data_IF_318326855843
#
_entry.id   IF_318326855843
#
_cell.length_a   1.000
_cell.length_b   1.000
_cell.length_c   1.000
_cell.angle_alpha   90.00
_cell.angle_beta   90.00
_cell.angle_gamma   90.00
#
_symmetry.space_group_name_H-M   'P 1'
#
loop_
_entity.id
_entity.type
_entity.pdbx_description
1 polymer ?
#
# COMPACT_ATOMS: atom_id res chain seq x y z
N UNK A 1 -11.00 -25.54 -29.98
CA UNK A 1 -11.50 -24.46 -29.27
C UNK A 1 -10.04 -24.31 -28.47
N UNK A 2 -9.36 -23.11 -29.62
CA UNK A 2 -8.04 -22.34 -28.92
C UNK A 2 -8.19 -22.02 -27.63
N UNK A 3 -7.33 -22.73 -26.42
CA UNK A 3 -7.45 -22.65 -24.98
C UNK A 3 -6.39 -21.80 -25.27
N UNK A 4 -6.96 -20.13 -25.33
CA UNK A 4 -6.07 -18.59 -24.96
C UNK A 4 -5.80 -18.66 -23.87
N UNK A 5 -4.01 -18.56 -23.35
CA UNK A 5 -4.47 -18.41 -21.86
C UNK A 5 -4.62 -16.95 -21.97
N UNK A 6 -5.06 -16.65 -20.91
CA UNK A 6 -5.52 -15.17 -20.15
C UNK A 6 -4.78 -14.13 -20.51
N UNK A 7 -5.14 -13.28 -21.00
CA UNK A 7 -3.82 -12.47 -21.19
C UNK A 7 -3.30 -11.62 -20.44
N UNK A 8 -3.40 -12.08 -19.32
CA UNK A 8 -2.60 -11.28 -17.82
C UNK A 8 -1.90 -12.28 -17.82
N UNK A 9 -1.35 -13.74 -17.93
CA UNK A 9 -0.90 -15.08 -17.54
C UNK A 9 0.40 -14.39 -18.96
N UNK A 10 0.67 -13.60 -19.67
CA UNK A 10 2.00 -13.24 -20.39
C UNK A 10 2.84 -12.69 -19.73
N UNK A 11 3.86 -13.17 -19.62
CA UNK A 11 5.07 -13.07 -18.35
C UNK A 11 6.29 -12.33 -18.75
N UNK A 12 5.71 -11.04 -19.93
CA UNK A 12 6.69 -10.27 -20.57
C UNK A 12 6.11 -8.84 -20.51
N UNK A 13 5.60 -8.42 -19.95
CA UNK A 13 4.81 -6.79 -19.77
C UNK A 13 5.47 -6.07 -18.65
N UNK A 14 5.92 -4.69 -19.74
CA UNK A 14 6.91 -4.12 -18.89
C UNK A 14 5.90 -3.69 -17.62
N UNK A 15 6.27 -3.17 -16.52
CA UNK A 15 6.05 -2.92 -15.15
C UNK A 15 5.11 -1.60 -15.35
N UNK A 16 3.77 -1.42 -14.98
CA UNK A 16 2.98 -0.56 -15.27
C UNK A 16 2.39 -0.08 -13.76
N UNK A 17 1.85 1.00 -13.90
CA UNK A 17 1.39 1.72 -12.14
C UNK A 17 -0.06 2.57 -12.63
N UNK A 18 -0.97 1.78 -12.27
CA UNK A 18 -2.14 2.69 -11.96
C UNK A 18 -2.73 3.22 -10.33
N UNK A 19 -2.02 4.03 -9.97
CA UNK A 19 -2.14 4.76 -8.66
C UNK A 19 -3.83 4.84 -8.57
N UNK A 20 -4.77 4.53 -7.45
CA UNK A 20 -5.84 4.47 -7.08
C UNK A 20 -6.08 5.82 -5.92
N UNK A 21 -6.58 6.47 -5.65
CA UNK A 21 -7.10 7.03 -4.57
C UNK A 21 -8.26 7.49 -4.50
N UNK A 22 -9.01 6.42 -3.07
CA UNK A 22 -10.08 7.37 -2.55
C UNK A 22 -10.14 8.45 -1.99
N UNK A 23 -10.56 9.51 -2.34
CA UNK A 23 -11.13 10.77 -1.72
C UNK A 23 -12.34 10.82 -1.44
N UNK A 24 -12.49 11.19 -0.02
CA UNK A 24 -13.83 11.14 0.97
C UNK A 24 -14.20 12.80 0.62
N UNK A 25 -13.15 14.37 0.63
CA UNK A 25 -13.35 15.40 1.09
C UNK A 25 -12.70 16.11 -0.38
N UNK A 26 -11.16 16.29 0.88
CA UNK A 26 -10.03 16.73 -0.39
C UNK A 26 -8.72 15.61 -0.15
N UNK A 27 -8.10 16.48 -0.67
CA UNK A 27 -6.26 15.69 -0.69
C UNK A 27 -5.50 16.54 0.18
N UNK A 28 -4.45 16.03 0.62
CA UNK A 28 -3.66 17.10 1.25
C UNK A 28 -2.67 17.09 0.32
N UNK A 29 -1.95 18.78 0.77
CA UNK A 29 -0.77 19.31 0.31
C UNK A 29 0.30 17.90 -0.63
N UNK A 30 0.83 17.38 0.46
CA UNK A 30 1.86 16.42 1.19
C UNK A 30 1.35 15.22 0.66
N UNK A 31 0.26 14.26 -0.27
CA UNK A 31 -0.39 14.07 -1.34
C UNK A 31 0.00 14.25 -2.23
N UNK A 32 -0.47 15.57 -2.39
CA UNK A 32 -0.27 16.11 -3.99
C UNK A 32 1.01 16.66 -4.38
N UNK A 33 2.06 16.60 -3.48
CA UNK A 33 3.45 16.55 -3.86
C UNK A 33 4.06 15.49 -4.05
N UNK A 34 3.66 14.17 -3.22
CA UNK A 34 4.07 13.14 -3.57
C UNK A 34 3.95 12.24 -5.02
N UNK A 35 2.76 12.83 -5.19
CA UNK A 35 1.84 12.18 -6.30
C UNK A 35 2.95 12.46 -7.56
N UNK A 36 2.91 13.89 -7.85
CA UNK A 36 4.01 14.91 -8.49
C UNK A 36 5.17 14.19 -8.39
N UNK A 37 5.88 14.37 -7.65
CA UNK A 37 7.32 13.47 -7.46
C UNK A 37 7.23 12.26 -8.04
N UNK A 38 6.45 10.94 -7.80
CA UNK A 38 6.22 9.56 -8.01
C UNK A 38 5.89 9.69 -9.61
N UNK A 39 5.20 10.85 -10.16
CA UNK A 39 5.15 11.07 -11.87
C UNK A 39 6.78 11.43 -12.20
N UNK A 40 7.26 12.05 -11.53
CA UNK A 40 8.60 13.12 -12.28
C UNK A 40 9.72 11.94 -12.15
N UNK A 41 9.57 10.69 -11.24
CA UNK A 41 10.55 9.53 -11.28
C UNK A 41 10.08 8.44 -12.30
N UNK A 42 8.73 7.91 -12.13
CA UNK A 42 7.95 7.09 -13.43
C UNK A 42 8.28 7.41 -14.85
N UNK A 43 8.60 8.82 -14.96
CA UNK A 43 8.96 9.25 -16.14
C UNK A 43 10.42 8.86 -16.43
N UNK A 44 11.26 9.53 -15.29
CA UNK A 44 12.82 8.91 -15.83
C UNK A 44 13.21 7.59 -15.44
N UNK A 45 12.08 6.26 -14.90
CA UNK A 45 12.49 5.21 -15.40
C UNK A 45 11.63 4.46 -16.25
N UNK A 46 10.99 5.32 -17.29
CA UNK A 46 9.87 4.82 -18.17
C UNK A 46 8.94 4.02 -17.99
N UNK A 47 8.58 4.02 -17.02
CA UNK A 47 7.48 3.76 -16.75
C UNK A 47 5.86 4.01 -16.68
N UNK A 48 5.10 3.44 -17.13
CA UNK A 48 3.81 4.48 -17.51
C UNK A 48 3.37 4.01 -16.05
N UNK A 49 2.41 5.29 -15.81
CA UNK A 49 1.53 5.86 -15.04
C UNK A 49 0.12 5.88 -15.18
N UNK A 50 -0.64 6.03 -14.23
CA UNK A 50 -2.12 6.76 -14.32
C UNK A 50 -2.31 7.06 -12.70
N UNK A 51 -3.01 8.04 -12.76
CA UNK A 51 -3.63 8.34 -11.68
C UNK A 51 -4.82 8.45 -11.56
N UNK A 52 -5.82 7.89 -10.78
CA UNK A 52 -7.14 7.96 -10.47
C UNK A 52 -7.59 8.31 -9.43
N UNK A 53 -8.26 9.42 -8.94
CA UNK A 53 -9.00 9.93 -7.80
C UNK A 53 -10.17 9.52 -8.03
N UNK A 54 -11.14 9.22 -6.71
CA UNK A 54 -12.50 9.00 -6.90
C UNK A 54 -12.87 9.28 -5.42
N UNK A 55 -13.79 10.01 -6.42
CA UNK A 55 -14.81 10.86 -4.64
C UNK A 55 -15.61 10.09 -4.25
N UNK A 56 -15.86 9.40 -3.25
CA UNK A 56 -16.80 8.79 -2.48
C UNK A 56 -16.87 8.94 -0.70
N UNK A 57 -18.28 8.91 -0.61
CA UNK A 57 -18.69 9.07 0.83
C UNK A 57 -18.48 8.12 1.58
N UNK A 58 -18.26 6.80 0.77
CA UNK A 58 -17.73 5.19 1.09
C UNK A 58 -16.87 4.94 0.72
N UNK A 59 -15.78 4.88 1.66
CA UNK A 59 -14.62 3.78 1.69
C UNK A 59 -14.54 2.72 0.54
N UNK A 60 -15.09 2.09 1.05
CA UNK A 60 -15.07 0.64 0.43
C UNK A 60 -16.37 0.51 -1.19
N UNK A 61 -16.42 1.45 -0.73
CA UNK A 61 -17.21 2.20 -2.92
C UNK A 61 -16.24 2.80 -3.42
N UNK A 62 -15.74 3.58 -2.58
CA UNK A 62 -14.51 4.21 -3.48
C UNK A 62 -13.20 3.20 -4.11
N UNK A 63 -12.88 2.13 -3.05
CA UNK A 63 -12.09 1.68 -3.48
C UNK A 63 -12.52 0.28 -4.90
N UNK A 64 -13.63 0.05 -4.27
CA UNK A 64 -14.30 -1.03 -5.59
C UNK A 64 -14.12 -0.54 -7.00
N UNK A 65 -15.15 1.36 -6.83
CA UNK A 65 -14.98 1.73 -7.89
C UNK A 65 -13.54 1.55 -8.42
N UNK A 66 -12.26 2.57 -8.49
CA UNK A 66 -10.62 2.20 -8.47
C UNK A 66 -10.54 0.78 -8.40
N UNK A 67 -10.95 -0.05 -8.19
CA UNK A 67 -10.46 -1.75 -8.75
C UNK A 67 -11.46 -1.84 -9.98
N UNK A 68 -12.69 -1.41 -10.33
CA UNK A 68 -13.21 -1.68 -11.53
C UNK A 68 -12.80 -0.76 -12.88
N UNK A 69 -11.98 0.21 -12.57
CA UNK A 69 -11.23 1.11 -13.56
C UNK A 69 -9.66 0.70 -14.05
N UNK A 70 -9.42 0.29 -12.72
CA UNK A 70 -8.23 -1.21 -12.90
C UNK A 70 -8.11 -2.17 -13.81
N UNK A 71 -9.03 -2.56 -13.67
CA UNK A 71 -9.74 -3.65 -14.06
C UNK A 71 -10.03 -3.79 -15.87
N UNK A 72 -10.88 -2.60 -15.99
CA UNK A 72 -10.85 -2.19 -17.38
C UNK A 72 -9.62 -1.34 -18.06
N UNK A 73 -8.35 -1.60 -17.71
CA UNK A 73 -6.71 -0.97 -18.11
C UNK A 73 -6.12 -2.67 -18.58
N UNK A 74 -4.77 -2.29 -18.99
CA UNK A 74 -3.65 -3.14 -19.23
C UNK A 74 -2.59 -3.14 -17.94
N UNK A 75 -2.62 -1.85 -17.11
CA UNK A 75 -1.59 -1.32 -16.18
C UNK A 75 -1.37 -2.84 -15.49
N UNK A 76 -0.03 -3.36 -14.56
CA UNK A 76 0.21 -4.08 -14.73
C UNK A 76 -0.09 -4.42 -13.21
N UNK A 77 0.33 -3.29 -12.21
CA UNK A 77 0.42 -3.61 -10.75
C UNK A 77 -0.71 -1.74 -10.49
N UNK A 78 -1.81 -2.52 -9.20
CA UNK A 78 -2.25 -1.20 -8.74
C UNK A 78 -1.75 -0.76 -7.43
N UNK A 79 -1.54 0.69 -6.86
CA UNK A 79 -1.31 1.41 -6.31
C UNK A 79 -2.31 1.90 -5.11
N UNK A 80 -3.04 1.65 -4.51
CA UNK A 80 -3.53 2.49 -3.63
C UNK A 80 -2.98 3.29 -2.76
N UNK A 81 -3.40 4.66 -2.65
CA UNK A 81 -2.90 5.83 -1.97
C UNK A 81 -4.32 6.28 -1.46
N UNK A 82 -3.83 6.36 0.23
CA UNK A 82 -5.04 7.63 0.57
C UNK A 82 -4.60 8.80 0.77
N UNK A 83 -5.82 9.18 0.04
CA UNK A 83 -5.66 10.93 0.35
C UNK A 83 -4.85 11.59 1.09
N UNK A 84 -4.47 11.32 2.37
CA UNK A 84 -3.26 12.01 3.32
C UNK A 84 -1.99 11.34 3.31
N UNK A 85 -1.72 10.47 2.46
CA UNK A 85 -0.52 9.39 2.89
C UNK A 85 0.42 10.36 1.94
N UNK A 86 1.29 10.35 2.48
CA UNK A 86 3.14 10.72 1.76
C UNK A 86 3.87 9.62 1.92
N UNK A 87 4.82 9.46 0.93
CA UNK A 87 5.87 8.75 1.04
C UNK A 87 6.78 9.23 -0.04
N UNK A 88 8.13 8.68 0.27
CA UNK A 88 9.17 8.88 -0.71
C UNK A 88 9.14 8.24 -2.13
N UNK A 89 9.20 8.40 -3.45
CA UNK A 89 8.85 7.76 -4.19
C UNK A 89 10.04 6.66 -4.76
N UNK A 90 11.17 6.38 -4.55
CA UNK A 90 11.62 5.82 -4.06
C UNK A 90 11.25 4.24 -2.71
N UNK A 91 10.59 4.65 -2.27
CA UNK A 91 9.61 3.51 -1.74
C UNK A 91 8.52 2.83 -2.44
N UNK A 92 8.16 3.52 -3.24
CA UNK A 92 7.58 2.73 -4.29
C UNK A 92 8.10 1.35 -5.34
N UNK A 93 9.44 2.15 -5.76
CA UNK A 93 10.27 1.42 -6.99
C UNK A 93 10.48 -0.05 -5.90
N UNK A 94 10.90 0.29 -4.54
CA UNK A 94 11.27 -0.91 -3.89
C UNK A 94 10.36 -1.69 -4.03
N UNK A 95 9.17 -1.52 -3.46
CA UNK A 95 8.05 -2.49 -3.05
C UNK A 95 7.87 -2.96 -4.70
N UNK A 96 7.81 -2.20 -6.16
CA UNK A 96 8.06 -3.26 -7.23
C UNK A 96 8.73 -4.47 -7.49
N UNK A 97 10.43 -3.61 -7.12
CA UNK A 97 11.73 -4.85 -7.15
C UNK A 97 11.29 -6.26 -5.94
N UNK A 98 10.72 -5.50 -5.14
CA UNK A 98 10.46 -6.77 -4.34
C UNK A 98 9.33 -8.23 -5.20
N UNK A 99 8.68 -7.49 -6.17
CA UNK A 99 7.99 -8.57 -6.72
C UNK A 99 6.48 -9.32 -5.43
N UNK A 100 6.30 -8.76 -4.77
CA UNK A 100 5.09 -9.28 -4.35
C UNK A 100 3.61 -9.52 -4.47
N UNK A 101 2.81 -9.60 -4.39
CA UNK A 101 1.35 -10.34 -5.16
C UNK A 101 0.74 -9.21 -4.22
N UNK A 102 1.10 -9.18 -2.75
CA UNK A 102 0.45 -7.98 -2.37
C UNK A 102 1.54 -7.47 -1.26
N UNK A 103 1.81 -6.12 -0.71
CA UNK A 103 2.78 -5.24 -0.26
C UNK A 103 2.37 -3.63 -0.08
N UNK A 104 2.65 -3.44 1.21
CA UNK A 104 2.28 -2.31 1.61
C UNK A 104 3.43 -1.81 2.80
N UNK A 105 3.36 -0.17 2.76
CA UNK A 105 4.01 0.36 3.55
C UNK A 105 3.53 0.48 4.74
N UNK A 106 3.72 0.06 6.03
CA UNK A 106 3.10 0.64 7.40
C UNK A 106 3.11 2.23 7.81
N UNK A 107 2.08 2.78 7.81
CA UNK A 107 2.42 4.47 8.68
C UNK A 107 1.24 4.12 10.00
N UNK A 108 1.97 5.16 10.33
CA UNK A 108 1.24 5.05 11.93
C UNK A 108 -0.13 5.94 11.74
N UNK A 109 -0.87 5.41 13.06
CA UNK A 109 -2.25 5.50 13.30
C UNK A 109 -1.59 7.28 13.24
N UNK A 110 -3.08 8.56 13.38
CA UNK A 110 -3.32 9.71 13.69
C UNK A 110 -3.53 9.98 15.19
N UNK A 111 -3.23 8.51 15.46
CA UNK A 111 -3.96 8.91 17.45
C UNK A 111 -2.50 8.52 18.13
N UNK A 112 -2.13 9.09 18.84
CA UNK A 112 -1.16 9.33 20.05
C UNK A 112 -1.36 8.41 21.02
N UNK A 113 -0.61 7.41 21.64
CA UNK A 113 -0.91 6.35 22.85
C UNK A 113 -0.26 6.79 24.45
N UNK A 114 -0.66 7.92 24.30
CA UNK A 114 0.00 8.95 25.18
C UNK A 114 -0.18 7.99 27.30
N UNK A 115 -1.00 7.07 27.32
CA UNK A 115 -1.02 6.32 28.41
C UNK A 115 0.04 5.39 28.42
N UNK A 116 0.30 4.45 27.51
CA UNK A 116 0.93 3.53 26.83
C UNK A 116 2.24 3.81 26.85
N UNK A 117 2.67 4.80 26.38
CA UNK A 117 4.01 6.06 26.40
C UNK A 117 4.33 6.10 27.80
N UNK A 118 3.24 6.72 28.63
CA UNK A 118 3.93 6.96 30.46
C UNK A 118 3.81 5.45 30.87
N UNK A 119 3.37 4.53 31.31
CA UNK A 119 3.30 2.88 31.52
C UNK A 119 4.87 2.75 31.15
N UNK A 120 5.12 2.45 30.20
CA UNK A 120 6.45 1.88 29.54
C UNK A 120 7.70 2.91 29.96
N UNK A 121 7.22 4.72 30.00
CA UNK A 121 8.17 4.89 30.99
C UNK A 121 8.29 4.52 32.71
N UNK A 122 7.48 4.85 33.05
CA UNK A 122 7.32 4.11 34.91
C UNK A 122 8.02 2.63 34.76
N UNK A 123 7.86 1.81 33.95
CA UNK A 123 8.37 0.77 33.90
C UNK A 123 10.04 0.39 33.55
N UNK A 124 10.13 1.80 33.13
CA UNK A 124 12.39 1.42 32.57
C UNK A 124 12.43 0.90 31.58
N UNK A 125 11.49 0.90 30.36
CA UNK A 125 11.51 0.59 28.91
C UNK A 125 11.74 1.78 28.03
N UNK A 126 11.37 2.68 28.46
CA UNK A 126 11.79 3.67 27.73
C UNK A 126 12.58 4.99 28.57
N UNK A 127 13.93 4.88 27.98
CA UNK A 127 14.80 5.69 28.69
C UNK A 127 15.27 7.40 27.95
N UNK A 128 15.12 7.35 26.62
CA UNK A 128 15.71 8.92 25.94
C UNK A 128 13.82 9.39 25.06
N UNK A 129 14.01 10.31 24.67
CA UNK A 129 13.22 11.48 23.69
C UNK A 129 13.11 10.25 22.46
N UNK A 130 13.91 10.45 21.53
CA UNK A 130 14.02 9.55 20.90
C UNK A 130 13.78 7.92 20.63
N UNK A 131 13.05 7.67 22.14
CA UNK A 131 12.59 5.98 22.27
C UNK A 131 10.96 6.18 22.14
N UNK A 132 10.95 7.64 22.66
CA UNK A 132 9.54 8.28 22.83
C UNK A 132 8.28 8.31 22.09
N UNK A 133 9.15 8.84 20.33
CA UNK A 133 8.31 8.66 19.58
C UNK A 133 7.94 7.39 18.87
N UNK A 134 8.93 6.08 19.02
CA UNK A 134 8.31 4.60 18.33
C UNK A 134 7.57 4.34 19.38
N UNK A 135 7.51 4.88 20.32
CA UNK A 135 6.21 4.08 21.58
C UNK A 135 5.02 4.52 21.98
N UNK A 136 4.82 5.88 21.08
CA UNK A 136 3.44 6.77 21.05
C UNK A 136 2.60 6.47 19.81
N UNK A 137 3.26 5.78 18.92
CA UNK A 137 3.12 5.39 17.25
C UNK A 137 2.41 4.24 17.74
N UNK A 138 0.91 4.23 16.89
CA UNK A 138 0.66 2.86 17.21
C UNK A 138 0.54 2.73 15.23
N UNK A 139 0.66 1.32 14.74
CA UNK A 139 0.51 1.20 13.28
C UNK A 139 -0.56 0.32 13.09
N UNK A 140 -0.98 0.26 11.88
CA UNK A 140 -2.54 -0.68 11.80
C UNK A 140 -1.92 -2.11 11.08
N UNK A 141 -1.18 -2.54 11.86
CA UNK A 141 -1.11 -4.18 11.08
C UNK A 141 -0.72 -5.04 12.04
N UNK A 142 -1.31 -6.21 11.59
CA UNK A 142 -1.33 -7.45 12.63
C UNK A 142 0.53 -8.41 11.98
N UNK A 143 1.26 -8.76 12.43
CA UNK A 143 2.35 -9.61 12.16
C UNK A 143 2.22 -10.71 12.10
N UNK A 144 2.43 -11.78 11.09
CA UNK A 144 2.53 -13.53 11.11
C UNK A 144 3.63 -13.81 12.41
N UNK A 145 3.02 -13.99 13.72
CA UNK A 145 3.78 -14.71 14.29
C UNK A 145 4.08 -15.83 14.47
N UNK A 146 5.13 -17.01 14.02
CA UNK A 146 5.07 -18.24 14.17
C UNK A 146 6.17 -18.25 15.52
N UNK A 147 5.39 -18.53 16.42
CA UNK A 147 5.85 -18.68 17.93
C UNK A 147 6.98 -17.81 17.97
N UNK A 148 6.91 -16.70 18.33
CA UNK A 148 7.34 -15.17 18.83
C UNK A 148 8.74 -14.97 17.92
N UNK A 149 8.67 -15.62 16.87
CA UNK A 149 9.84 -14.93 15.54
C UNK A 149 9.58 -14.15 14.81
N UNK A 150 9.59 -13.12 14.71
CA UNK A 150 9.05 -12.55 13.72
C UNK A 150 10.57 -12.68 12.64
N UNK A 151 10.41 -12.94 11.62
CA UNK A 151 10.92 -13.40 10.25
C UNK A 151 11.08 -11.86 9.69
N UNK A 152 12.19 -11.32 9.67
CA UNK A 152 12.13 -10.05 8.21
C UNK A 152 13.74 -10.47 7.26
N UNK A 153 12.86 -10.40 6.17
CA UNK A 153 13.70 -10.60 4.46
C UNK A 153 13.65 -9.55 3.91
N UNK A 154 14.87 -9.32 3.81
CA UNK A 154 15.30 -7.58 3.23
C UNK A 154 14.32 -6.77 4.10
N UNK A 155 13.95 -6.83 4.89
CA UNK A 155 13.03 -5.57 5.39
C UNK A 155 11.64 -5.49 4.65
N UNK A 156 11.08 -6.55 4.84
CA UNK A 156 10.06 -7.15 4.62
C UNK A 156 9.60 -7.95 6.01
N UNK A 157 8.29 -7.95 6.21
CA UNK A 157 7.47 -8.81 7.42
C UNK A 157 6.67 -9.11 6.60
N UNK A 158 6.19 -10.36 6.90
CA UNK A 158 5.25 -11.15 6.94
C UNK A 158 3.83 -10.90 8.12
N UNK A 159 2.61 -10.33 7.26
CA UNK A 159 1.58 -9.48 8.02
C UNK A 159 0.42 -10.47 7.91
N UNK A 160 -0.42 -11.15 8.52
CA UNK A 160 -1.75 -11.34 8.64
C UNK A 160 -2.77 -10.12 7.98
N UNK A 161 -2.07 -8.51 8.66
CA UNK A 161 -3.31 -8.06 8.47
C UNK A 161 -2.27 -6.64 8.43
N UNK A 162 -2.97 -5.94 6.78
CA UNK A 162 -1.91 -4.70 6.44
C UNK A 162 -2.50 -3.57 6.00
N UNK A 163 -1.95 -2.55 6.46
CA UNK A 163 -2.51 -0.92 6.16
C UNK A 163 -2.81 -0.84 4.67
N UNK A 164 -4.25 -0.27 3.99
CA UNK A 164 -4.36 -0.07 2.66
C UNK A 164 -4.33 1.21 2.30
N UNK A 165 -3.74 1.97 3.24
CA UNK A 165 -3.31 3.51 2.88
C UNK A 165 -2.58 4.05 2.07
N UNK A 166 -1.10 2.90 1.38
CA UNK A 166 -0.42 2.68 0.76
C UNK A 166 0.12 0.89 0.62
N UNK A 167 -0.52 0.38 -0.81
CA UNK A 167 -0.75 -0.99 -0.78
C UNK A 167 -0.97 -0.99 -2.36
N UNK A 168 0.76 -1.71 -2.88
CA UNK A 168 0.86 -2.24 -3.87
C UNK A 168 0.25 -3.24 -3.97
N UNK A 169 -0.86 -3.92 -5.49
CA UNK A 169 -1.25 -4.77 -5.88
C UNK A 169 -0.99 -5.41 -7.31
N UNK A 170 -0.32 -6.54 -7.27
CA UNK A 170 -0.29 -7.04 -8.45
C UNK A 170 -1.85 -7.19 -9.23
N UNK A 171 -1.53 -7.45 -10.83
CA UNK A 171 -3.04 -7.30 -11.31
C UNK A 171 -3.58 -9.26 -11.34
N UNK A 172 -2.85 -10.11 -11.04
CA UNK A 172 -2.96 -11.41 -10.96
C UNK A 172 -3.80 -11.58 -9.71
N UNK A 173 -3.41 -11.03 -8.97
CA UNK A 173 -4.46 -11.30 -7.27
C UNK A 173 -5.67 -11.19 -7.61
N UNK A 174 -5.95 -10.01 -8.19
CA UNK A 174 -7.67 -9.36 -8.42
C UNK A 174 -8.14 -10.88 -8.94
N UNK A 175 -7.65 -11.46 -9.90
CA UNK A 175 -8.32 -12.76 -10.54
C UNK A 175 -8.63 -13.55 -10.08
N UNK A 176 -7.10 -13.99 -8.73
CA UNK A 176 -7.30 -14.85 -8.12
C UNK A 176 -8.75 -14.64 -7.05
N UNK A 177 -8.81 -13.31 -6.30
CA UNK A 177 -9.97 -13.01 -5.69
C UNK A 177 -10.87 -13.14 -6.24
N UNK A 178 -11.48 -13.07 -7.71
CA UNK A 178 -12.64 -13.01 -8.30
C UNK A 178 -13.19 -14.71 -8.14
N UNK A 179 -11.55 -15.13 -8.83
CA UNK A 179 -11.83 -17.16 -8.95
C UNK A 179 -12.52 -17.53 -7.58
N UNK A 180 -11.87 -16.94 -6.39
CA UNK A 180 -11.86 -17.47 -5.23
C UNK A 180 -13.05 -17.38 -4.31
N UNK A 181 -13.76 -16.10 -5.15
CA UNK A 181 -15.36 -15.95 -4.30
C UNK A 181 -15.85 -15.51 -5.60
N UNK A 182 -16.69 -16.08 -6.59
CA UNK A 182 -17.49 -15.68 -7.39
C UNK A 182 -18.76 -15.06 -6.74
N UNK A 183 -19.49 -14.19 -7.04
CA UNK A 183 -20.78 -13.92 -6.83
C UNK A 183 -22.19 -15.00 -7.15
#
# INVERSE_FOLDING_TARGET
MQNTKPIWLKKERPISLFVATPVHSDVSMHYAQTMLELQKECMKRNIKVMFQMMKSSLVTQGRNLCTSYFLNTDFTHMLFVDSDIAFKADSIFRLLELDKEIISIPYPMKTAQWDTLMTKIKGGFVKTADQCEHHVLQYPLLIKDDNQNIKINKGVIEATHCPTGCMLIRRDVFYKLIKAYPN
#
